data_IF_346546723066
#
_entry.id   IF_346546723066
#
_cell.length_a   1.000
_cell.length_b   1.000
_cell.length_c   1.000
_cell.angle_alpha   90.00
_cell.angle_beta   90.00
_cell.angle_gamma   90.00
#
_symmetry.space_group_name_H-M   'P 1'
#
loop_
_entity.id
_entity.type
_entity.pdbx_description
1 polymer ?
#
# COMPACT_ATOMS: atom_id res chain seq x y z
N UNK A 1 -18.41 14.60 -23.22
CA UNK A 1 -18.83 15.04 -21.42
C UNK A 1 -19.73 14.25 -20.76
N UNK A 2 -19.95 14.51 -20.02
CA UNK A 2 -20.86 13.63 -19.34
C UNK A 2 -22.38 14.48 -19.60
N UNK A 3 -23.45 14.02 -20.39
CA UNK A 3 -24.13 14.44 -21.22
C UNK A 3 -25.70 14.24 -20.49
N UNK A 4 -25.59 13.27 -19.37
CA UNK A 4 -27.01 13.24 -18.50
C UNK A 4 -26.89 13.65 -17.38
N UNK A 5 -27.59 13.95 -16.71
CA UNK A 5 -27.59 14.09 -15.12
C UNK A 5 -26.98 13.02 -14.22
N UNK A 6 -27.21 11.87 -14.77
CA UNK A 6 -26.86 10.45 -14.16
C UNK A 6 -25.21 10.85 -14.06
N UNK A 7 -24.81 11.09 -15.42
CA UNK A 7 -23.34 10.98 -16.14
C UNK A 7 -22.75 11.86 -15.30
N UNK A 8 -23.27 13.04 -15.08
CA UNK A 8 -22.80 14.36 -14.37
C UNK A 8 -22.57 13.99 -12.67
N UNK A 9 -24.12 13.51 -11.95
CA UNK A 9 -23.73 13.14 -10.71
C UNK A 9 -22.52 11.83 -10.94
N UNK A 10 -22.14 10.77 -11.48
CA UNK A 10 -21.15 9.81 -11.26
C UNK A 10 -19.51 10.43 -11.48
N UNK A 11 -19.42 11.58 -12.43
CA UNK A 11 -18.23 12.35 -12.53
C UNK A 11 -17.90 12.76 -11.45
N UNK A 12 -18.74 13.94 -10.44
CA UNK A 12 -18.55 14.29 -9.33
C UNK A 12 -18.22 13.45 -7.84
N UNK A 13 -19.01 12.16 -8.33
CA UNK A 13 -18.51 11.07 -7.40
C UNK A 13 -17.48 10.42 -7.42
N UNK A 14 -16.99 10.34 -8.61
CA UNK A 14 -15.92 9.80 -9.30
C UNK A 14 -14.45 10.15 -8.82
N UNK A 15 -14.42 11.92 -8.73
CA UNK A 15 -13.51 12.72 -8.19
C UNK A 15 -13.29 12.50 -6.69
N UNK A 16 -14.52 12.48 -5.87
CA UNK A 16 -14.61 12.68 -4.08
C UNK A 16 -13.52 11.12 -4.27
N UNK A 17 -14.30 9.92 -4.97
CA UNK A 17 -13.23 8.87 -4.99
C UNK A 17 -12.25 8.50 -5.35
N UNK A 18 -11.63 9.15 -6.34
CA UNK A 18 -10.00 9.45 -6.81
C UNK A 18 -9.08 10.06 -5.20
N UNK A 19 -9.98 11.25 -5.21
CA UNK A 19 -8.90 11.92 -3.82
C UNK A 19 -8.44 10.93 -2.36
N UNK A 20 -9.69 10.38 -2.12
CA UNK A 20 -9.61 9.59 -1.47
C UNK A 20 -8.66 8.33 -1.49
N UNK A 21 -9.02 7.42 -2.70
CA UNK A 21 -8.16 6.41 -3.04
C UNK A 21 -6.28 6.59 -2.95
N UNK A 22 -6.03 8.34 -4.11
CA UNK A 22 -4.97 8.24 -3.77
C UNK A 22 -3.83 9.05 -2.75
N UNK A 23 -4.52 9.39 -1.40
CA UNK A 23 -3.93 9.16 -0.57
C UNK A 23 -3.78 7.75 -0.07
N UNK A 24 -4.77 6.96 0.18
CA UNK A 24 -4.57 5.60 0.36
C UNK A 24 -3.67 4.92 -0.29
N UNK A 25 -4.01 4.97 -1.15
CA UNK A 25 -2.22 4.36 -2.36
C UNK A 25 -1.11 5.28 -2.28
N UNK A 26 -0.99 6.01 -1.72
CA UNK A 26 0.17 7.05 -1.85
C UNK A 26 1.13 6.64 -0.44
N UNK A 27 0.33 6.49 0.79
CA UNK A 27 0.27 5.93 1.66
C UNK A 27 1.07 4.41 1.85
N UNK A 28 0.35 3.58 1.01
CA UNK A 28 0.76 1.86 0.77
C UNK A 28 2.33 2.30 0.16
N UNK A 29 2.71 3.29 -0.42
CA UNK A 29 3.70 3.23 -1.22
C UNK A 29 4.37 3.93 -0.57
N UNK A 30 4.84 4.69 0.31
CA UNK A 30 5.83 5.26 1.38
C UNK A 30 5.80 4.16 2.42
N UNK A 31 4.89 3.35 3.01
CA UNK A 31 5.11 2.64 4.09
C UNK A 31 5.81 1.24 3.04
N UNK A 32 5.80 1.02 2.03
CA UNK A 32 6.55 0.21 1.59
C UNK A 32 8.02 0.32 1.30
N UNK A 33 8.29 2.00 1.00
CA UNK A 33 9.51 2.46 1.07
C UNK A 33 10.52 2.74 1.94
N UNK A 34 9.28 2.60 3.11
CA UNK A 34 10.15 2.74 4.42
C UNK A 34 10.81 1.46 4.93
N UNK A 35 10.25 0.69 4.61
CA UNK A 35 10.63 -0.88 4.51
C UNK A 35 11.94 -1.21 3.48
N UNK A 36 11.35 -1.06 2.21
CA UNK A 36 12.78 -1.03 1.06
C UNK A 36 14.08 -0.80 1.78
N UNK A 37 13.88 1.43 2.00
CA UNK A 37 14.93 1.90 2.91
C UNK A 37 15.83 1.10 4.41
N UNK A 38 14.85 0.89 5.03
CA UNK A 38 15.67 -0.24 6.15
C UNK A 38 16.31 -1.07 5.59
N UNK A 39 15.86 -1.67 4.32
CA UNK A 39 16.66 -3.35 3.91
C UNK A 39 17.80 -2.84 3.51
N UNK A 40 17.68 -1.61 2.94
CA UNK A 40 19.04 -1.17 1.95
C UNK A 40 20.51 -0.47 2.98
N UNK A 41 19.48 -0.01 3.98
CA UNK A 41 20.35 0.18 5.25
C UNK A 41 21.37 -0.39 6.07
N UNK A 42 20.96 -2.09 5.97
CA UNK A 42 21.51 -3.07 6.31
C UNK A 42 21.33 -3.10 7.80
N UNK A 43 20.32 -2.77 8.48
CA UNK A 43 19.83 -3.17 9.84
C UNK A 43 18.60 -3.98 9.92
N UNK A 44 19.22 -5.22 10.33
CA UNK A 44 17.83 -5.75 10.34
C UNK A 44 16.78 -5.84 11.37
N UNK A 45 17.15 -5.19 12.59
CA UNK A 45 16.14 -5.10 13.88
C UNK A 45 15.50 -4.31 13.36
N UNK A 46 16.02 -2.76 12.55
CA UNK A 46 14.96 -1.85 12.02
C UNK A 46 14.04 -2.28 10.70
N UNK A 47 14.30 -2.87 9.78
CA UNK A 47 13.49 -3.34 9.17
C UNK A 47 12.57 -4.75 9.65
N UNK A 48 12.98 -5.03 10.72
CA UNK A 48 11.72 -6.25 11.30
C UNK A 48 10.72 -5.10 11.87
N UNK A 49 10.62 -4.47 12.45
CA UNK A 49 10.14 -3.32 13.15
C UNK A 49 9.30 -2.60 12.14
N UNK A 50 9.96 -1.99 10.89
CA UNK A 50 9.80 -1.51 10.02
C UNK A 50 8.39 -2.35 9.49
N UNK A 51 8.89 -3.91 9.07
CA UNK A 51 7.53 -4.93 8.18
C UNK A 51 6.93 -4.94 9.12
N UNK A 52 6.66 -4.94 10.51
CA UNK A 52 5.63 -5.03 11.44
C UNK A 52 4.61 -4.07 11.58
N UNK A 53 5.00 -2.55 11.37
CA UNK A 53 4.24 -1.41 11.35
C UNK A 53 3.66 -1.32 9.72
N UNK A 54 4.43 -2.18 9.04
CA UNK A 54 3.78 -2.34 7.38
C UNK A 54 2.84 -3.37 7.08
N UNK A 55 2.79 -4.47 7.83
CA UNK A 55 1.89 -5.19 7.23
C UNK A 55 0.30 -4.85 7.38
N UNK A 56 -0.09 -4.19 8.84
CA UNK A 56 -1.51 -4.06 8.75
C UNK A 56 -2.02 -2.11 8.06
N UNK A 57 -1.26 -2.13 7.53
CA UNK A 57 -1.80 -0.83 6.27
C UNK A 57 -1.91 -1.86 5.04
N UNK A 58 -1.18 -2.79 5.05
CA UNK A 58 -1.10 -3.39 3.42
C UNK A 58 -2.13 -4.34 3.58
N UNK A 59 -2.72 -5.10 4.65
CA UNK A 59 -3.88 -5.54 4.61
C UNK A 59 -5.34 -4.30 4.82
N UNK A 60 -4.90 -3.62 5.30
CA UNK A 60 -6.03 -2.27 5.69
C UNK A 60 -6.46 -1.85 4.23
N UNK A 61 -5.34 -1.68 3.55
CA UNK A 61 -5.81 -1.10 2.29
C UNK A 61 -6.17 -1.82 1.19
N UNK A 62 -5.98 -3.45 1.15
CA UNK A 62 -6.37 -4.74 0.59
C UNK A 62 -8.23 -4.61 0.97
N UNK A 63 -8.26 -4.71 2.40
CA UNK A 63 -9.57 -4.85 2.90
C UNK A 63 -10.58 -3.82 2.47
N UNK A 64 -10.01 -2.50 2.43
CA UNK A 64 -10.39 -0.96 1.58
C UNK A 64 -10.81 -1.48 -0.09
N UNK A 65 -11.04 -2.84 -0.57
CA UNK A 65 -10.72 -2.63 -2.09
C UNK A 65 -9.51 -1.93 -3.09
N UNK A 66 -8.73 -1.38 -2.27
CA UNK A 66 -7.81 -0.73 -2.98
C UNK A 66 -6.88 -1.28 -3.97
N UNK A 67 -6.25 -2.33 -3.16
CA UNK A 67 -5.42 -3.31 -3.99
C UNK A 67 -6.06 -4.84 -3.79
N UNK A 68 -6.02 -5.41 -4.33
CA UNK A 68 -6.25 -7.00 -4.53
C UNK A 68 -5.79 -7.60 -3.56
N UNK A 69 -6.64 -8.80 -2.76
CA UNK A 69 -5.78 -9.55 -1.29
C UNK A 69 -4.87 -10.10 -2.09
N UNK A 70 -4.64 -10.97 -3.07
CA UNK A 70 -3.35 -11.33 -3.77
C UNK A 70 -2.10 -10.53 -3.89
N UNK A 71 -2.25 -9.49 -4.01
CA UNK A 71 -1.52 -7.80 -4.40
C UNK A 71 -0.79 -7.89 -3.19
N UNK A 72 -1.52 -7.55 -2.06
CA UNK A 72 -1.23 -7.24 -0.62
C UNK A 72 -0.43 -8.46 -0.09
N UNK A 73 -0.79 -9.80 -0.28
CA UNK A 73 -0.29 -10.95 0.15
C UNK A 73 1.13 -11.37 -0.60
N UNK A 74 1.27 -10.78 -1.98
CA UNK A 74 2.52 -11.00 -2.75
C UNK A 74 3.80 -9.71 -2.07
N UNK A 75 2.92 -8.64 -1.21
CA UNK A 75 3.76 -7.73 -1.29
C UNK A 75 4.18 -8.07 0.16
N UNK A 76 3.56 -8.55 1.14
CA UNK A 76 4.07 -9.13 2.69
C UNK A 76 4.76 -9.88 2.35
N UNK A 77 5.00 -11.52 1.48
CA UNK A 77 5.85 -12.15 1.12
C UNK A 77 6.77 -12.08 0.98
N UNK A 78 6.79 -10.91 -0.36
CA UNK A 78 8.14 -10.43 -0.90
C UNK A 78 9.03 -9.50 0.10
N UNK A 79 8.44 -8.97 0.73
CA UNK A 79 9.31 -8.02 1.84
C UNK A 79 9.41 -9.02 2.86
N UNK A 80 8.96 -9.99 3.99
CA UNK A 80 9.21 -10.76 4.60
C UNK A 80 10.66 -11.78 4.11
N UNK A 81 10.31 -12.32 3.38
CA UNK A 81 11.73 -12.76 2.14
C UNK A 81 12.98 -12.06 2.61
N UNK A 82 12.65 -10.68 1.67
CA UNK A 82 13.78 -9.59 1.92
C UNK A 82 14.63 -10.15 3.28
N UNK A 83 13.66 -9.63 4.18
CA UNK A 83 14.18 -9.29 5.59
C UNK A 83 14.90 -10.40 6.31
N UNK A 84 14.24 -11.60 5.92
CA UNK A 84 14.69 -12.77 5.94
C UNK A 84 16.48 -13.45 5.52
N UNK A 85 16.44 -12.94 4.17
CA UNK A 85 17.38 -12.84 3.61
C UNK A 85 19.09 -12.17 4.07
N UNK A 86 18.12 -11.04 4.85
CA UNK A 86 19.06 -10.11 5.47
C UNK A 86 19.83 -10.86 6.71
N UNK A 87 20.63 -11.66 6.80
CA UNK A 87 21.93 -12.88 7.42
C UNK A 87 21.86 -11.65 8.51
N UNK A 88 22.27 -11.93 10.29
CA UNK A 88 22.18 -11.44 11.18
C UNK A 88 24.11 -9.87 10.70
#
# INVERSE_FOLDING_TARGET
>A
MANTSSAKKAARQAIKRTKVNQSRHSRLKTTVRGVEEAIAGGNKGAAEAALKAAEPVLMRTAQKGIIHKRTASRKVSRLTARVRAMTA
#
